data_IF_615393807115
#
_entry.id   IF_615393807115
#
_cell.length_a   1.000
_cell.length_b   1.000
_cell.length_c   1.000
_cell.angle_alpha   90.00
_cell.angle_beta   90.00
_cell.angle_gamma   90.00
#
_symmetry.space_group_name_H-M   'P 1'
#
loop_
_entity.id
_entity.type
_entity.pdbx_description
1 polymer ?
#
# COMPACT_ATOMS: atom_id res chain seq x y z
N UNK A 1 10.86 3.87 47.42
CA UNK A 1 11.32 3.01 46.70
C UNK A 1 11.11 2.94 46.11
N UNK A 2 11.48 3.70 44.46
CA UNK A 2 11.06 3.71 43.09
C UNK A 2 10.96 2.43 42.70
N UNK A 3 10.26 1.90 42.00
CA UNK A 3 10.11 0.94 41.01
C UNK A 3 10.51 1.30 39.63
N UNK A 4 11.84 1.92 38.95
CA UNK A 4 11.86 2.12 37.46
C UNK A 4 11.91 0.85 37.10
N UNK A 5 10.72 0.27 36.10
CA UNK A 5 10.49 -0.59 35.51
C UNK A 5 11.27 -0.49 34.40
N UNK A 6 12.61 -0.80 34.54
CA UNK A 6 13.21 -1.15 33.06
C UNK A 6 12.50 -1.74 32.14
N UNK A 7 11.65 -1.02 31.17
CA UNK A 7 10.79 -0.97 29.91
C UNK A 7 12.50 -1.92 29.26
N UNK A 8 12.51 -3.16 28.96
CA UNK A 8 13.62 -4.20 28.04
C UNK A 8 13.03 -3.82 26.59
N UNK A 9 13.45 -2.60 25.89
CA UNK A 9 13.22 -2.20 24.93
C UNK A 9 13.41 -3.38 23.79
N UNK A 10 12.10 -3.63 23.36
CA UNK A 10 12.06 -5.00 22.66
C UNK A 10 12.72 -4.51 20.90
N UNK A 11 13.60 -5.05 20.27
CA UNK A 11 13.88 -4.37 19.10
C UNK A 11 13.28 -5.53 18.09
N UNK A 12 12.73 -4.79 17.02
CA UNK A 12 12.63 -5.74 15.58
C UNK A 12 13.47 -6.78 15.11
N UNK A 13 13.06 -7.66 14.69
CA UNK A 13 13.88 -8.83 13.84
C UNK A 13 14.35 -8.16 12.73
N UNK A 14 16.24 -8.40 12.59
CA UNK A 14 16.34 -7.63 11.48
C UNK A 14 15.13 -8.77 10.10
N UNK A 15 14.84 -7.43 9.22
CA UNK A 15 14.22 -8.20 7.78
C UNK A 15 15.12 -7.76 6.70
N UNK A 16 16.17 -8.66 5.99
CA UNK A 16 16.89 -8.13 5.21
C UNK A 16 15.58 -8.08 3.51
N UNK A 17 16.89 -7.17 3.12
CA UNK A 17 16.30 -7.27 0.98
C UNK A 17 16.41 -8.29 0.77
N UNK A 18 17.23 -9.44 0.73
CA UNK A 18 16.92 -10.60 0.08
C UNK A 18 15.81 -11.29 0.44
N UNK A 19 15.57 -11.44 1.62
CA UNK A 19 14.06 -11.89 1.69
C UNK A 19 12.92 -11.67 0.86
N UNK A 20 13.42 -10.05 0.89
CA UNK A 20 12.00 -9.26 -0.47
C UNK A 20 12.33 -10.10 -1.35
N UNK A 21 13.67 -9.62 -1.95
CA UNK A 21 13.87 -10.20 -3.18
C UNK A 21 13.32 -11.64 -3.48
N UNK A 22 13.28 -12.39 -2.81
CA UNK A 22 12.90 -13.49 -2.84
C UNK A 22 11.56 -14.18 -2.80
N UNK A 23 10.74 -13.28 -2.17
CA UNK A 23 9.17 -13.64 -2.24
C UNK A 23 8.53 -12.70 -3.43
N UNK A 24 9.13 -11.63 -3.50
CA UNK A 24 8.48 -10.24 -4.46
C UNK A 24 9.04 -10.71 -6.16
N UNK A 25 10.53 -11.49 -6.13
CA UNK A 25 11.39 -11.24 -7.77
C UNK A 25 11.44 -9.89 -8.36
N UNK A 26 11.77 -8.94 -7.19
CA UNK A 26 12.37 -7.50 -7.36
C UNK A 26 13.51 -7.56 -6.94
N UNK A 27 14.96 -7.18 -7.93
CA UNK A 27 15.91 -7.31 -7.56
C UNK A 27 16.53 -6.42 -6.54
N UNK A 28 17.25 -6.76 -6.14
CA UNK A 28 17.96 -5.71 -4.72
C UNK A 28 18.44 -4.58 -5.42
N UNK A 29 18.92 -4.59 -6.18
CA UNK A 29 19.44 -3.23 -6.99
C UNK A 29 17.87 -2.21 -6.80
N UNK A 30 17.29 -2.52 -6.94
CA UNK A 30 15.71 -1.82 -7.22
C UNK A 30 14.97 -1.98 -5.77
N UNK A 31 15.29 -2.96 -5.10
CA UNK A 31 14.59 -2.22 -3.85
C UNK A 31 15.36 -1.89 -2.93
N UNK A 32 16.55 -1.85 -2.88
CA UNK A 32 17.46 -0.51 -2.47
C UNK A 32 17.34 0.68 -2.95
N UNK A 33 17.28 1.08 -4.11
CA UNK A 33 17.00 2.27 -4.54
C UNK A 33 15.69 2.61 -4.03
N UNK A 34 14.29 1.59 -3.96
CA UNK A 34 13.59 2.03 -3.17
C UNK A 34 13.32 2.55 -1.94
N UNK A 35 13.98 1.66 -0.77
CA UNK A 35 14.57 2.65 0.33
C UNK A 35 15.46 3.91 0.83
N UNK A 36 16.02 3.46 -0.68
CA UNK A 36 16.81 5.12 -0.67
C UNK A 36 15.83 6.51 -0.66
N UNK A 37 14.64 6.11 -2.19
CA UNK A 37 13.88 7.17 -1.77
C UNK A 37 12.82 7.15 -0.87
N UNK A 38 12.57 6.64 -0.23
CA UNK A 38 11.89 6.63 1.08
C UNK A 38 12.25 7.11 1.79
N UNK A 39 13.61 6.86 2.35
CA UNK A 39 14.35 7.67 3.63
C UNK A 39 14.83 8.57 3.25
N UNK A 40 15.14 9.49 1.40
CA UNK A 40 15.49 10.55 1.47
C UNK A 40 14.33 11.47 1.04
N UNK A 41 13.19 10.65 0.91
CA UNK A 41 12.32 11.56 1.01
C UNK A 41 11.12 11.90 2.10
N UNK A 42 10.94 10.84 2.76
CA UNK A 42 10.40 10.69 4.20
C UNK A 42 9.08 10.26 3.76
N UNK A 43 8.27 9.85 2.63
CA UNK A 43 7.04 9.26 1.98
C UNK A 43 6.88 9.37 0.72
N UNK A 44 6.37 8.19 0.25
CA UNK A 44 6.25 7.30 -0.84
C UNK A 44 4.71 7.17 -0.81
N UNK A 45 4.75 6.71 -2.50
CA UNK A 45 3.67 6.37 -2.86
C UNK A 45 3.85 5.10 -3.62
N UNK A 46 3.53 3.72 -3.23
CA UNK A 46 3.54 2.41 -4.56
C UNK A 46 1.88 2.20 -5.28
N UNK A 47 2.14 2.86 -6.49
CA UNK A 47 1.17 2.36 -7.41
C UNK A 47 1.39 1.96 -8.46
N UNK A 48 0.36 1.18 -9.19
CA UNK A 48 -0.08 0.08 -10.11
C UNK A 48 -1.58 -0.45 -9.92
N UNK A 49 -1.42 -1.50 -10.76
CA UNK A 49 -2.77 -1.63 -11.14
C UNK A 49 -3.31 -3.15 -10.02
N UNK A 50 -4.44 -3.08 -10.33
CA UNK A 50 -5.31 -4.17 -9.35
C UNK A 50 -4.48 -5.43 -8.98
N UNK A 51 -4.12 -6.50 -7.95
CA UNK A 51 -3.62 -7.17 -8.10
C UNK A 51 -2.08 -7.40 -7.94
N UNK A 52 -1.52 -6.56 -7.82
CA UNK A 52 0.13 -6.30 -8.44
C UNK A 52 0.88 -6.57 -6.99
N UNK A 53 0.01 -7.09 -5.74
CA UNK A 53 0.83 -6.71 -4.88
C UNK A 53 1.42 -5.38 -3.91
N UNK A 54 0.99 -4.13 -3.86
CA UNK A 54 1.09 -3.09 -3.24
C UNK A 54 1.21 -3.13 -1.68
N UNK A 55 -0.24 -3.66 -1.75
CA UNK A 55 0.03 -3.95 0.35
C UNK A 55 1.07 -4.09 0.89
N UNK A 56 0.73 -5.76 -0.09
CA UNK A 56 2.38 -6.88 0.92
C UNK A 56 3.98 -6.56 0.23
N UNK A 57 3.76 -5.91 -0.77
CA UNK A 57 5.36 -5.00 -1.09
C UNK A 57 5.35 -4.17 0.37
N UNK A 58 4.82 -2.81 0.60
CA UNK A 58 4.44 -1.91 1.63
C UNK A 58 4.90 -2.58 2.66
N UNK A 59 4.09 -3.25 3.40
CA UNK A 59 4.17 -3.92 4.46
C UNK A 59 6.15 -4.63 4.55
N UNK A 60 6.15 -5.38 3.93
CA UNK A 60 7.35 -5.45 3.85
C UNK A 60 9.03 -5.00 3.75
N UNK A 61 8.45 -3.90 3.08
CA UNK A 61 9.00 -2.54 2.90
C UNK A 61 9.26 -2.19 4.34
N UNK A 62 8.24 -1.73 5.44
CA UNK A 62 8.18 -1.67 6.35
C UNK A 62 8.72 -2.46 7.66
N UNK A 63 8.72 -3.71 7.17
CA UNK A 63 9.48 -4.78 8.26
C UNK A 63 10.79 -4.22 8.35
N UNK A 64 11.29 -4.51 6.80
CA UNK A 64 12.84 -3.64 6.70
C UNK A 64 13.22 -2.33 7.22
N UNK A 65 12.44 -1.57 7.24
CA UNK A 65 12.81 -0.22 7.82
C UNK A 65 12.87 0.23 9.39
N UNK A 66 12.12 -1.06 9.94
CA UNK A 66 12.16 -0.66 11.48
C UNK A 66 13.10 -2.32 11.91
N UNK A 67 13.46 -2.87 10.97
CA UNK A 67 14.34 -4.02 10.95
C UNK A 67 15.30 -3.83 12.09
N UNK A 68 15.56 -4.47 13.60
CA UNK A 68 16.85 -4.30 14.50
C UNK A 68 16.37 -2.77 14.81
N UNK A 69 15.56 -2.59 14.92
CA UNK A 69 15.40 -0.80 15.88
C UNK A 69 14.20 -1.10 16.57
N UNK A 70 13.88 0.06 17.42
CA UNK A 70 12.49 -0.08 18.19
C UNK A 70 11.76 0.65 17.87
N UNK A 71 11.49 0.65 16.44
CA UNK A 71 10.40 1.40 15.80
C UNK A 71 9.45 0.50 15.54
N UNK A 72 8.03 1.14 14.74
CA UNK A 72 7.18 -0.04 14.62
C UNK A 72 6.59 0.84 13.41
N UNK A 73 5.29 -0.19 12.82
CA UNK A 73 4.65 -0.04 11.67
C UNK A 73 3.17 -0.22 12.00
N UNK A 74 2.38 0.68 11.97
CA UNK A 74 0.76 0.41 11.47
C UNK A 74 0.11 0.86 10.03
N UNK A 75 -0.78 0.08 9.96
CA UNK A 75 -1.75 0.61 8.35
C UNK A 75 -3.07 0.81 9.10
N UNK A 76 -3.24 2.10 8.29
CA UNK A 76 -4.78 2.67 8.25
C UNK A 76 -5.34 2.21 6.77
N UNK A 77 -6.60 2.37 6.17
CA UNK A 77 -6.89 2.55 5.13
C UNK A 77 -7.72 3.85 5.22
N UNK A 78 -7.84 4.20 3.63
CA UNK A 78 -8.58 5.64 3.65
C UNK A 78 -9.55 5.01 2.50
N UNK A 79 -10.85 5.93 2.72
CA UNK A 79 -11.84 5.54 2.09
C UNK A 79 -12.67 7.03 1.56
N UNK A 80 -13.46 6.92 1.09
CA UNK A 80 -14.30 8.47 0.30
C UNK A 80 -15.27 8.84 1.38
N UNK A 81 -15.28 8.34 2.57
CA UNK A 81 -15.30 8.93 3.84
C UNK A 81 -14.53 9.45 4.79
N UNK A 82 -13.30 9.72 4.30
CA UNK A 82 -12.29 9.32 5.75
C UNK A 82 -11.92 11.23 5.88
N UNK A 83 -11.84 11.53 6.31
CA UNK A 83 -11.68 13.36 7.06
C UNK A 83 -10.33 13.29 7.86
N UNK A 84 -10.05 15.14 7.34
CA UNK A 84 -9.31 15.34 8.53
C UNK A 84 -9.23 15.27 9.98
N UNK A 85 -10.47 15.41 10.50
CA UNK A 85 -11.03 14.95 11.84
C UNK A 85 -10.62 13.25 11.81
N UNK A 86 -10.68 12.69 11.28
CA UNK A 86 -10.17 11.15 11.15
C UNK A 86 -8.38 11.11 11.48
N UNK A 87 -8.13 11.63 10.52
CA UNK A 87 -6.72 11.61 10.07
C UNK A 87 -5.60 12.42 11.45
N UNK A 88 -5.88 13.86 11.45
CA UNK A 88 -5.47 15.09 11.99
C UNK A 88 -6.02 14.93 13.54
N UNK A 89 -7.20 15.60 13.91
CA UNK A 89 -7.63 16.00 15.27
C UNK A 89 -8.82 16.68 14.69
N UNK A 90 -9.93 16.36 15.62
CA UNK A 90 -11.49 16.69 15.26
C UNK A 90 -12.22 16.53 16.58
N UNK A 91 -13.36 17.30 16.94
CA UNK A 91 -14.12 17.39 17.64
C UNK A 91 -14.88 16.30 17.89
N UNK A 92 -15.06 15.24 19.04
CA UNK A 92 -15.68 14.03 19.33
C UNK A 92 -16.79 13.93 20.36
N UNK A 93 -17.78 13.87 20.68
CA UNK A 93 -18.75 13.56 21.71
C UNK A 93 -17.79 12.59 22.42
N UNK A 94 -17.90 13.46 23.75
CA UNK A 94 -17.25 11.82 24.88
C UNK A 94 -18.84 12.16 26.38
N UNK A 95 -18.95 11.06 27.07
CA UNK A 95 -19.64 11.69 27.98
C UNK A 95 -18.74 11.07 29.01
N UNK A 96 -18.37 12.20 29.72
CA UNK A 96 -17.42 12.65 30.75
C UNK A 96 -18.81 12.10 32.14
N UNK A 97 -18.78 11.68 33.41
CA UNK A 97 -19.41 11.78 34.90
C UNK A 97 -20.77 11.93 34.29
N UNK A 98 -21.20 11.10 33.01
CA UNK A 98 -22.91 11.64 32.31
C UNK A 98 -22.90 12.87 32.25
N UNK A 99 -22.00 13.50 31.91
CA UNK A 99 -21.62 15.23 31.16
C UNK A 99 -21.60 14.65 29.60
N UNK A 100 -21.93 15.40 28.78
CA UNK A 100 -21.58 15.41 27.27
C UNK A 100 -20.41 16.33 26.94
N UNK A 101 -19.35 16.08 26.49
CA UNK A 101 -18.18 17.07 26.45
C UNK A 101 -18.06 16.86 24.77
N UNK A 102 -17.30 17.47 24.49
CA UNK A 102 -16.44 17.82 23.02
C UNK A 102 -15.16 18.46 23.03
N UNK A 103 -14.45 17.85 23.53
CA UNK A 103 -13.05 17.87 23.36
C UNK A 103 -12.62 17.69 21.80
N UNK A 104 -11.46 18.20 21.52
CA UNK A 104 -10.42 18.20 20.52
C UNK A 104 -9.47 16.77 20.67
N UNK A 105 -9.86 15.80 20.08
CA UNK A 105 -8.74 14.04 19.90
C UNK A 105 -8.12 13.94 18.99
N UNK A 106 -7.01 13.41 19.26
CA UNK A 106 -5.93 13.61 17.67
C UNK A 106 -6.83 12.06 16.97
N UNK A 107 -6.65 12.24 15.36
CA UNK A 107 -6.48 11.41 14.54
C UNK A 107 -5.96 10.54 14.87
N UNK A 108 -5.73 9.19 13.74
CA UNK A 108 -4.31 8.47 13.35
C UNK A 108 -3.16 8.48 13.17
N UNK A 109 -2.83 9.90 12.38
CA UNK A 109 -1.99 10.07 12.28
C UNK A 109 -1.16 10.73 13.58
N UNK A 110 -1.75 12.04 14.42
CA UNK A 110 -1.13 12.53 15.38
C UNK A 110 -0.59 11.31 16.14
N UNK A 111 -2.34 10.45 16.56
CA UNK A 111 -1.33 9.39 17.88
C UNK A 111 -0.44 8.37 16.87
N UNK A 112 -0.10 8.31 15.60
CA UNK A 112 1.25 7.41 15.36
C UNK A 112 2.49 8.37 15.56
N UNK A 113 2.22 9.92 15.24
CA UNK A 113 3.48 10.81 15.39
C UNK A 113 3.77 10.24 16.74
N UNK A 114 3.14 10.50 17.62
CA UNK A 114 3.17 10.54 19.57
C UNK A 114 3.28 9.44 19.81
N UNK A 115 3.33 8.75 19.62
CA UNK A 115 3.99 6.75 19.33
C UNK A 115 5.34 7.17 18.78
N UNK A 116 5.41 7.65 18.15
CA UNK A 116 6.89 7.66 17.25
C UNK A 116 7.90 8.52 17.66
N UNK A 117 7.54 9.69 18.40
CA UNK A 117 8.61 10.58 19.56
C UNK A 117 9.11 9.51 20.71
N UNK A 118 8.24 8.68 21.09
CA UNK A 118 8.40 7.97 21.94
C UNK A 118 10.16 7.24 21.75
N UNK A 119 9.97 6.93 20.29
CA UNK A 119 11.04 5.85 19.63
C UNK A 119 12.48 6.63 19.17
N UNK A 120 13.80 5.58 19.11
CA UNK A 120 14.44 6.44 18.38
C UNK A 120 14.79 5.95 16.89
N UNK A 121 14.28 4.83 16.78
CA UNK A 121 14.63 4.24 15.20
C UNK A 121 12.93 4.24 14.67
N UNK A 122 13.12 4.22 13.43
CA UNK A 122 12.08 4.27 11.98
C UNK A 122 11.06 3.95 12.78
N UNK A 123 10.36 4.74 12.28
CA UNK A 123 8.61 4.25 12.64
C UNK A 123 7.96 4.28 11.01
N UNK A 124 6.78 3.35 10.69
CA UNK A 124 6.40 3.60 9.31
C UNK A 124 4.65 3.25 9.36
N UNK A 125 4.45 4.51 8.84
CA UNK A 125 2.56 4.47 8.54
C UNK A 125 2.29 4.39 7.22
N UNK A 126 1.39 2.95 6.83
CA UNK A 126 1.23 2.67 5.76
C UNK A 126 0.02 3.19 5.76
N UNK A 127 -0.55 3.50 4.50
CA UNK A 127 -2.02 4.01 3.90
C UNK A 127 -2.39 3.47 2.83
N UNK A 128 -2.90 2.43 2.96
CA UNK A 128 -3.62 1.73 2.07
C UNK A 128 -4.49 2.70 1.31
N UNK A 129 -4.97 2.13 0.26
CA UNK A 129 -5.80 2.82 -0.65
C UNK A 129 -5.79 4.46 -0.48
N UNK A 130 -4.35 5.21 -0.48
CA UNK A 130 -4.84 6.46 -0.47
C UNK A 130 -5.16 7.40 -0.93
N UNK A 131 -5.43 7.16 -2.62
CA UNK A 131 -6.33 7.79 -3.61
C UNK A 131 -8.29 7.53 -3.23
N UNK A 132 -8.33 7.02 -1.94
CA UNK A 132 -9.72 6.51 -1.79
C UNK A 132 -10.31 7.86 -0.99
N UNK A 133 -9.44 8.69 -0.94
CA UNK A 133 -10.01 9.86 0.25
C UNK A 133 -9.65 11.28 -0.82
N UNK A 134 -10.31 12.15 -0.19
CA UNK A 134 -9.55 13.50 -0.76
C UNK A 134 -8.46 14.32 -0.07
N UNK A 135 -7.12 13.55 -0.60
CA UNK A 135 -5.80 14.01 -0.33
C UNK A 135 -5.74 15.55 0.59
N UNK A 136 -6.09 16.74 -0.20
CA UNK A 136 -5.69 17.77 0.05
C UNK A 136 -6.62 18.18 0.65
N UNK A 137 -8.15 17.71 1.25
CA UNK A 137 -8.57 18.16 2.59
C UNK A 137 -7.72 17.21 3.91
N UNK A 138 -7.70 15.66 3.32
CA UNK A 138 -7.48 14.62 4.44
C UNK A 138 -6.31 15.22 4.98
N UNK A 139 -4.89 16.14 4.37
CA UNK A 139 -3.88 16.00 4.80
C UNK A 139 -3.61 17.16 4.98
N UNK A 140 -4.63 18.29 4.88
CA UNK A 140 -4.64 20.13 4.84
C UNK A 140 -3.58 20.59 5.16
N UNK A 141 -3.36 21.28 6.20
CA UNK A 141 -1.80 21.70 6.30
C UNK A 141 -0.61 20.97 6.63
N UNK A 142 -1.12 19.78 6.99
CA UNK A 142 0.20 19.13 6.75
C UNK A 142 1.10 18.98 5.60
N UNK A 143 0.23 19.11 4.80
CA UNK A 143 0.77 19.74 3.00
C UNK A 143 2.28 20.27 3.20
N UNK A 144 2.41 21.41 4.13
CA UNK A 144 3.69 22.05 3.98
C UNK A 144 4.54 21.30 4.58
N UNK A 145 4.66 20.80 5.65
CA UNK A 145 5.37 19.70 6.18
C UNK A 145 5.60 18.95 5.72
N UNK A 146 5.09 17.86 4.47
CA UNK A 146 5.92 17.15 4.01
C UNK A 146 6.80 18.05 2.58
N UNK A 147 6.87 19.16 2.42
CA UNK A 147 7.37 19.88 1.15
C UNK A 147 8.90 19.87 1.58
N UNK A 148 9.48 19.97 2.75
CA UNK A 148 10.62 19.51 3.25
C UNK A 148 10.79 19.02 4.30
N UNK A 149 11.06 17.29 4.69
CA UNK A 149 10.85 17.01 6.12
C UNK A 149 12.35 17.32 6.74
N UNK A 150 13.59 17.83 6.01
CA UNK A 150 14.48 17.94 6.75
C UNK A 150 14.83 19.96 7.30
N UNK A 151 13.79 20.25 7.02
CA UNK A 151 13.71 21.39 7.67
C UNK A 151 12.92 21.59 9.11
N UNK A 152 13.76 21.62 10.06
CA UNK A 152 13.23 21.66 11.50
C UNK A 152 12.68 22.41 11.92
N UNK A 153 12.77 23.65 11.19
CA UNK A 153 11.73 24.71 12.12
C UNK A 153 10.44 25.14 11.14
N UNK A 154 10.19 24.02 10.36
CA UNK A 154 8.69 23.64 9.84
C UNK A 154 7.49 23.37 10.81
N UNK A 155 6.80 24.15 11.23
CA UNK A 155 6.08 23.72 12.16
C UNK A 155 4.62 23.92 11.27
N UNK A 156 3.40 23.55 11.82
CA UNK A 156 2.09 23.96 12.03
C UNK A 156 1.42 23.71 13.23
N UNK A 157 0.69 24.66 13.09
CA UNK A 157 -0.30 25.25 14.35
C UNK A 157 -1.88 24.54 14.26
N UNK A 158 -2.01 23.65 15.05
CA UNK A 158 -3.17 22.91 14.88
C UNK A 158 -4.32 23.59 15.16
N UNK A 159 -5.68 23.44 15.19
CA UNK A 159 -6.77 23.40 15.66
C UNK A 159 -6.60 23.45 17.03
N UNK A 160 -6.24 22.89 17.65
CA UNK A 160 -5.72 22.80 19.76
C UNK A 160 -5.00 23.89 20.28
N UNK A 161 -4.18 24.82 19.19
CA UNK A 161 -3.27 25.62 19.72
C UNK A 161 -1.66 25.00 19.49
N UNK A 162 -1.46 23.55 19.65
CA UNK A 162 -0.65 22.57 19.59
C UNK A 162 0.11 23.33 18.20
N UNK A 163 2.04 23.70 18.59
CA UNK A 163 2.68 23.21 17.40
C UNK A 163 2.88 21.78 16.96
N UNK A 164 2.81 21.55 15.73
CA UNK A 164 3.07 20.33 15.44
C UNK A 164 4.10 19.94 14.37
N UNK A 165 5.32 19.16 14.24
CA UNK A 165 6.00 18.90 13.63
C UNK A 165 6.10 17.28 13.43
N UNK A 166 6.18 16.67 12.36
CA UNK A 166 5.96 15.50 11.85
C UNK A 166 7.70 14.88 11.79
N UNK A 167 7.74 13.79 12.79
CA UNK A 167 8.94 13.64 13.33
C UNK A 167 9.78 12.34 12.69
N UNK A 168 10.91 12.98 12.89
CA UNK A 168 11.86 12.39 11.89
C UNK A 168 12.07 10.99 11.20
N UNK A 169 12.00 10.76 12.41
CA UNK A 169 12.29 8.50 12.46
C UNK A 169 10.49 8.49 11.61
N UNK A 170 9.50 9.10 11.37
CA UNK A 170 8.34 8.84 10.93
C UNK A 170 8.40 8.68 9.27
N UNK A 171 7.99 7.53 8.29
CA UNK A 171 7.94 7.34 7.16
C UNK A 171 6.55 7.17 6.93
N UNK A 172 6.16 7.48 5.44
CA UNK A 172 4.81 7.39 5.34
C UNK A 172 4.82 6.73 3.81
N UNK A 173 4.32 5.12 3.92
CA UNK A 173 4.09 4.54 2.67
C UNK A 173 2.70 4.46 2.20
N UNK A 174 2.14 5.17 1.44
CA UNK A 174 0.90 4.84 0.24
C UNK A 174 1.03 4.06 -0.63
N UNK A 175 -0.17 3.23 -0.86
CA UNK A 175 -0.79 2.32 -1.51
C UNK A 175 -1.64 3.03 -2.59
N UNK A 176 -1.90 2.60 -3.82
CA UNK A 176 -2.79 3.46 -4.85
C UNK A 176 -2.89 2.64 -6.46
N UNK A 177 -3.90 2.08 -6.74
CA UNK A 177 -5.04 1.46 -7.38
C UNK A 177 -4.79 2.68 -8.86
N UNK A 178 -3.90 2.28 -9.31
CA UNK A 178 -4.23 3.13 -10.87
C UNK A 178 -5.28 2.78 -11.95
N UNK A 179 -6.07 1.96 -11.43
CA UNK A 179 -7.19 1.48 -12.56
C UNK A 179 -8.70 2.25 -12.07
N UNK A 180 -8.92 3.19 -11.07
CA UNK A 180 -9.90 3.38 -10.40
C UNK A 180 -9.71 4.65 -11.03
N UNK A 181 -10.62 4.39 -11.88
CA UNK A 181 -11.09 6.18 -12.75
C UNK A 181 -12.47 7.09 -12.27
N UNK A 182 -13.06 6.69 -11.06
CA UNK A 182 -13.33 7.14 -9.79
C UNK A 182 -12.53 8.71 -8.73
N UNK A 183 -11.59 7.99 -8.85
CA UNK A 183 -10.61 8.47 -7.96
C UNK A 183 -10.14 10.04 -8.01
N UNK A 184 -9.82 11.07 -7.24
CA UNK A 184 -9.36 12.12 -7.64
C UNK A 184 -7.80 11.71 -8.18
N UNK A 185 -7.20 12.41 -9.24
CA UNK A 185 -6.15 12.74 -9.84
C UNK A 185 -5.51 13.33 -8.68
N UNK A 186 -4.28 12.20 -8.09
CA UNK A 186 -3.51 13.00 -7.44
C UNK A 186 -3.12 14.13 -7.94
N UNK A 187 -2.97 15.42 -7.43
CA UNK A 187 -2.97 16.42 -7.51
C UNK A 187 -1.60 16.66 -7.52
N UNK A 188 -1.02 17.98 -8.44
CA UNK A 188 0.63 18.27 -9.06
C UNK A 188 0.87 18.56 -7.43
N UNK A 189 0.84 18.81 -6.44
CA UNK A 189 0.90 19.74 -5.21
C UNK A 189 1.38 18.20 -4.42
N UNK A 190 0.76 17.03 -4.01
CA UNK A 190 1.19 15.62 -3.91
C UNK A 190 2.39 15.04 -4.93
N UNK A 191 1.86 15.50 -6.02
CA UNK A 191 3.17 14.73 -6.87
C UNK A 191 4.11 15.05 -6.31
N UNK A 192 4.54 16.29 -6.36
CA UNK A 192 6.20 16.75 -5.68
C UNK A 192 6.85 16.52 -4.55
N UNK A 193 5.52 16.03 -3.55
CA UNK A 193 5.71 15.70 -1.65
C UNK A 193 5.79 14.68 -1.99
N UNK A 194 5.76 13.23 -3.06
CA UNK A 194 5.74 11.92 -2.49
C UNK A 194 6.80 11.71 -3.60
N UNK A 195 7.34 10.57 -3.42
CA UNK A 195 8.09 9.82 -4.58
C UNK A 195 7.21 8.40 -5.00
N UNK A 196 7.21 8.28 -5.96
CA UNK A 196 6.04 7.77 -6.58
C UNK A 196 6.77 6.22 -7.24
N UNK A 197 6.74 5.09 -6.34
CA UNK A 197 6.97 3.73 -7.07
C UNK A 197 6.51 3.00 -7.93
N UNK A 198 6.15 2.74 -9.32
CA UNK A 198 5.21 1.99 -10.21
C UNK A 198 5.52 0.32 -10.30
N UNK A 199 4.86 -0.20 -9.73
CA UNK A 199 4.62 -2.08 -9.54
C UNK A 199 3.52 -2.08 -10.75
N UNK A 200 4.28 -3.41 -11.26
CA UNK A 200 3.70 -3.92 -12.26
C UNK A 200 3.53 -5.69 -11.92
N UNK A 201 2.41 -6.51 -13.01
CA UNK A 201 2.60 -7.39 -13.06
C UNK A 201 3.87 -8.31 -12.95
N UNK A 202 3.95 -8.99 -11.89
CA UNK A 202 5.50 -9.78 -12.39
C UNK A 202 5.30 -11.33 -12.02
N UNK A 203 4.95 -12.23 -13.26
CA UNK A 203 4.95 -13.48 -13.55
C UNK A 203 5.55 -14.25 -12.51
N UNK A 204 7.02 -13.64 -12.23
CA UNK A 204 7.97 -14.53 -11.61
C UNK A 204 7.34 -15.00 -10.82
N UNK A 205 7.00 -13.92 -9.71
CA UNK A 205 6.46 -14.07 -8.57
C UNK A 205 5.33 -15.40 -8.27
N UNK A 206 4.59 -15.43 -9.75
CA UNK A 206 3.55 -16.43 -9.51
C UNK A 206 4.61 -18.14 -9.93
N UNK A 207 5.71 -17.99 -10.84
CA UNK A 207 6.02 -19.58 -11.18
C UNK A 207 6.91 -19.75 -9.75
N UNK A 208 7.45 -18.56 -8.97
CA UNK A 208 7.97 -19.00 -7.78
C UNK A 208 6.95 -19.65 -6.52
N UNK A 209 5.98 -19.04 -6.23
CA UNK A 209 4.70 -19.17 -5.93
C UNK A 209 4.64 -20.66 -5.40
N UNK A 210 4.00 -20.68 -7.06
CA UNK A 210 3.68 -22.37 -7.20
C UNK A 210 4.87 -23.65 -7.20
N UNK A 211 5.92 -22.94 -7.29
CA UNK A 211 7.22 -23.74 -7.19
C UNK A 211 7.30 -23.99 -5.71
N UNK A 212 7.62 -23.04 -5.07
CA UNK A 212 7.44 -23.96 -3.57
C UNK A 212 6.51 -24.28 -3.00
N UNK A 213 5.52 -23.71 -3.42
CA UNK A 213 3.99 -24.44 -2.73
C UNK A 213 3.88 -25.97 -3.26
N UNK A 214 4.72 -26.58 -4.43
CA UNK A 214 4.56 -27.61 -4.55
C UNK A 214 3.01 -27.74 -5.73
N UNK A 215 2.56 -27.40 -5.85
CA UNK A 215 1.62 -27.17 -5.97
C UNK A 215 0.57 -27.83 -7.73
N UNK A 216 2.10 -28.16 -8.65
CA UNK A 216 1.45 -29.26 -9.39
C UNK A 216 0.74 -28.62 -10.74
N UNK A 217 0.23 -26.84 -10.85
CA UNK A 217 -0.61 -26.09 -11.58
C UNK A 217 0.09 -25.75 -12.47
N UNK A 218 0.19 -25.97 -13.96
CA UNK A 218 1.06 -25.63 -15.50
C UNK A 218 0.82 -24.29 -15.40
N UNK A 219 1.69 -23.48 -14.59
CA UNK A 219 2.06 -21.84 -14.19
C UNK A 219 2.09 -21.43 -15.40
N UNK A 220 3.52 -21.83 -16.42
CA UNK A 220 3.71 -21.03 -17.91
C UNK A 220 2.22 -20.99 -18.34
N UNK A 221 1.37 -22.01 -18.60
CA UNK A 221 0.04 -21.88 -19.64
C UNK A 221 -0.17 -20.73 -19.02
N UNK A 222 -0.73 -20.28 -17.66
CA UNK A 222 -1.25 -19.34 -17.27
C UNK A 222 -0.52 -18.16 -17.50
N UNK A 223 0.89 -17.77 -17.11
CA UNK A 223 1.15 -16.50 -17.67
C UNK A 223 1.42 -16.52 -18.95
N UNK A 224 1.23 -16.92 -19.90
CA UNK A 224 1.17 -17.02 -21.48
C UNK A 224 -0.44 -16.43 -21.72
N UNK A 225 -1.22 -17.01 -20.87
CA UNK A 225 -2.65 -16.11 -21.23
C UNK A 225 -3.17 -15.11 -20.29
N UNK A 226 -2.05 -14.58 -19.34
CA UNK A 226 -1.99 -12.99 -18.57
C UNK A 226 -1.34 -12.28 -19.44
N UNK A 227 0.15 -12.45 -20.40
CA UNK A 227 0.43 -11.95 -21.29
C UNK A 227 -0.59 -10.96 -22.03
N UNK A 228 -1.00 -12.15 -22.66
CA UNK A 228 -1.95 -12.08 -24.01
C UNK A 228 -3.04 -10.97 -23.46
N UNK A 229 -3.44 -11.63 -22.52
CA UNK A 229 -4.88 -9.85 -22.03
C UNK A 229 -4.10 -8.86 -21.49
N UNK A 230 -3.55 -8.79 -20.58
CA UNK A 230 -2.60 -7.15 -20.44
C UNK A 230 -2.25 -6.81 -22.02
N UNK A 231 -1.26 -7.49 -23.02
CA UNK A 231 -1.38 -7.28 -24.45
C UNK A 231 -2.83 -6.52 -24.65
N UNK A 232 -3.49 -7.21 -24.64
CA UNK A 232 -4.91 -6.85 -25.05
C UNK A 232 -5.49 -5.81 -24.57
N UNK A 233 -5.65 -5.70 -22.89
CA UNK A 233 -5.52 -4.04 -22.72
C UNK A 233 -4.98 -2.97 -22.80
N UNK A 234 -3.43 -3.47 -22.90
CA UNK A 234 -2.63 -1.99 -23.87
C UNK A 234 -2.68 -1.02 -23.04
N UNK A 235 -2.54 -0.99 -21.54
CA UNK A 235 -2.94 0.13 -20.68
C UNK A 235 -2.27 -0.52 -19.84
N UNK A 236 -0.84 -0.10 -18.94
CA UNK A 236 -0.38 -0.42 -18.31
C UNK A 236 -1.40 -0.19 -16.47
N UNK A 237 -2.29 1.00 -16.58
CA UNK A 237 -2.24 1.27 -15.37
C UNK A 237 -4.02 0.00 -14.98
N UNK A 238 -4.20 -0.59 -16.23
CA UNK A 238 -5.52 -1.65 -15.78
C UNK A 238 -4.72 -3.05 -16.42
N UNK A 239 -3.40 -3.45 -16.01
CA UNK A 239 -3.08 -4.85 -16.47
C UNK A 239 -3.77 -5.49 -15.70
N UNK A 240 -4.00 -6.82 -15.19
CA UNK A 240 -4.64 -7.63 -14.64
C UNK A 240 -3.17 -8.41 -13.80
N UNK A 241 -3.38 -8.19 -12.21
CA UNK A 241 -2.44 -8.54 -11.51
C UNK A 241 -2.56 -10.36 -11.32
N UNK A 242 -1.82 -10.72 -10.73
CA UNK A 242 -0.96 -12.04 -10.66
C UNK A 242 -1.64 -12.58 -9.16
N UNK A 243 -2.29 -11.87 -8.26
CA UNK A 243 -2.36 -11.91 -6.75
C UNK A 243 -4.06 -12.81 -6.55
N UNK A 244 -4.40 -13.06 -7.78
CA UNK A 244 -5.72 -13.74 -8.07
C UNK A 244 -5.34 -15.24 -8.21
N UNK A 245 -3.84 -15.44 -8.44
CA UNK A 245 -3.87 -17.08 -8.29
C UNK A 245 -2.98 -17.64 -7.75
N UNK A 246 -2.23 -16.82 -6.44
CA UNK A 246 -1.89 -17.07 -5.76
C UNK A 246 -2.33 -17.76 -4.65
N UNK A 247 -2.73 -18.71 -4.38
CA UNK A 247 -3.37 -19.86 -4.06
C UNK A 247 -2.89 -21.64 -4.46
N UNK A 248 -2.94 -22.20 -2.79
CA UNK A 248 -2.17 -23.52 -3.36
C UNK A 248 -3.50 -24.40 -3.87
N UNK A 249 -4.74 -24.03 -3.66
CA UNK A 249 -5.79 -24.87 -4.31
C UNK A 249 -6.20 -23.84 -6.10
N UNK A 250 -5.49 -23.44 -6.83
CA UNK A 250 -5.55 -22.87 -8.22
C UNK A 250 -5.84 -24.14 -8.87
N UNK A 251 -5.60 -25.00 -9.05
CA UNK A 251 -6.05 -26.26 -10.07
C UNK A 251 -7.63 -26.40 -10.10
N UNK A 252 -8.06 -26.30 -8.37
CA UNK A 252 -9.45 -26.65 -8.36
C UNK A 252 -10.23 -25.09 -8.57
N UNK A 253 -9.62 -24.08 -8.11
CA UNK A 253 -10.24 -22.82 -8.11
C UNK A 253 -10.05 -21.74 -9.33
N UNK A 254 -9.28 -22.32 -10.29
CA UNK A 254 -9.02 -21.42 -11.17
C UNK A 254 -9.96 -21.14 -12.53
N UNK A 255 -11.15 -22.12 -12.57
CA UNK A 255 -12.52 -21.30 -13.23
C UNK A 255 -13.11 -20.57 -12.36
N UNK A 256 -13.36 -20.85 -11.27
CA UNK A 256 -14.34 -20.28 -10.72
C UNK A 256 -13.64 -18.52 -10.23
N UNK A 257 -12.01 -18.23 -9.62
CA UNK A 257 -11.42 -17.29 -10.26
C UNK A 257 -11.02 -16.40 -11.57
N UNK A 258 -11.65 -17.54 -12.71
CA UNK A 258 -11.73 -16.48 -13.89
C UNK A 258 -13.10 -16.12 -14.47
N UNK A 259 -14.20 -16.86 -13.86
CA UNK A 259 -15.02 -16.53 -13.87
C UNK A 259 -16.16 -15.15 -13.02
N UNK A 260 -15.84 -15.66 -11.89
CA UNK A 260 -16.35 -14.71 -11.08
C UNK A 260 -15.32 -13.39 -10.40
N UNK A 261 -14.33 -13.18 -10.96
CA UNK A 261 -13.18 -12.12 -10.64
C UNK A 261 -12.70 -11.86 -12.17
N UNK A 262 -12.20 -12.51 -12.83
CA UNK A 262 -11.55 -12.14 -13.88
C UNK A 262 -12.33 -11.32 -14.73
N UNK A 263 -13.40 -12.58 -15.64
CA UNK A 263 -14.12 -11.94 -16.46
C UNK A 263 -15.13 -10.94 -16.19
N UNK A 264 -15.76 -10.39 -15.26
CA UNK A 264 -16.47 -8.97 -14.83
C UNK A 264 -15.33 -7.75 -14.68
N UNK A 265 -13.85 -8.10 -14.04
CA UNK A 265 -13.34 -7.37 -14.73
C UNK A 265 -12.89 -6.52 -16.17
N UNK A 266 -12.67 -7.96 -16.82
CA UNK A 266 -12.17 -7.67 -18.38
C UNK A 266 -13.71 -6.84 -19.08
N UNK A 267 -15.12 -7.12 -18.67
CA UNK A 267 -16.08 -7.01 -18.98
C UNK A 267 -16.44 -5.60 -18.86
N UNK A 268 -15.90 -4.75 -17.63
CA UNK A 268 -15.73 -3.39 -17.45
C UNK A 268 -14.97 -2.45 -18.41
N UNK A 269 -13.62 -3.14 -18.33
CA UNK A 269 -12.75 -2.48 -19.18
C UNK A 269 -12.72 -2.75 -21.04
N UNK A 270 -13.42 -3.88 -20.89
CA UNK A 270 -13.58 -4.01 -23.03
C UNK A 270 -14.99 -3.67 -22.93
N UNK A 271 -15.67 -2.87 -21.64
CA UNK A 271 -17.20 -2.38 -22.19
C UNK A 271 -17.78 -2.07 -23.90
N UNK A 272 -17.10 -1.45 -24.49
CA UNK A 272 -17.00 -1.18 -25.56
C UNK A 272 -16.48 -2.01 -27.06
N UNK A 273 -15.88 -3.36 -26.76
CA UNK A 273 -15.74 -4.09 -27.41
C UNK A 273 -15.83 -5.73 -26.85
N UNK A 274 -16.65 -5.91 -27.06
CA UNK A 274 -17.41 -7.31 -26.86
C UNK A 274 -17.04 -8.43 -27.78
N UNK A 275 -16.16 -8.02 -28.75
CA UNK A 275 -15.26 -9.31 -29.75
C UNK A 275 -14.13 -9.47 -29.11
N UNK A 276 -13.43 -8.69 -28.31
CA UNK A 276 -12.30 -8.92 -27.60
C UNK A 276 -12.45 -9.26 -26.48
N UNK A 277 -13.53 -9.29 -25.28
CA UNK A 277 -13.97 -9.73 -24.32
C UNK A 277 -14.12 -11.31 -24.59
N UNK A 278 -14.93 -11.36 -25.56
CA UNK A 278 -14.73 -13.11 -25.78
C UNK A 278 -13.57 -13.82 -26.22
N UNK A 279 -13.02 -13.03 -26.53
CA UNK A 279 -11.39 -13.94 -26.52
C UNK A 279 -10.89 -14.48 -25.60
N UNK A 280 -11.14 -13.68 -23.84
CA UNK A 280 -10.77 -14.11 -22.83
C UNK A 280 -11.66 -15.11 -22.33
N UNK A 281 -12.84 -15.40 -22.38
CA UNK A 281 -14.23 -16.14 -21.71
C UNK A 281 -13.30 -17.45 -21.35
N UNK A 282 -13.85 -18.07 -20.18
CA UNK A 282 -13.15 -19.17 -19.48
C UNK A 282 -13.59 -20.50 -20.89
N UNK A 283 -14.62 -20.48 -21.65
CA UNK A 283 -14.98 -21.21 -22.50
C UNK A 283 -14.06 -21.54 -23.59
N UNK A 284 -13.44 -19.99 -23.52
CA UNK A 284 -12.41 -20.20 -24.96
C UNK A 284 -10.73 -20.48 -24.55
N UNK A 285 -10.74 -19.53 -23.35
CA UNK A 285 -9.07 -19.80 -22.44
C UNK A 285 -8.77 -21.16 -22.06
N UNK A 286 -10.16 -22.35 -22.04
CA UNK A 286 -9.64 -23.76 -20.68
C UNK A 286 -8.96 -24.52 -21.73
N UNK A 287 -9.00 -24.15 -22.60
CA UNK A 287 -8.36 -25.51 -23.75
C UNK A 287 -7.04 -24.83 -23.84
N UNK A 288 -6.21 -24.33 -23.41
CA UNK A 288 -4.82 -24.03 -23.04
C UNK A 288 -4.51 -24.85 -22.16
N UNK A 289 -4.99 -24.64 -20.59
CA UNK A 289 -4.26 -25.44 -20.06
C UNK A 289 -4.17 -26.93 -20.41
N UNK A 290 -5.10 -27.38 -21.23
CA UNK A 290 -5.13 -29.09 -21.25
C UNK A 290 -4.16 -29.74 -22.47
N UNK A 291 -3.81 -28.84 -22.86
CA UNK A 291 -2.68 -29.32 -24.16
C UNK A 291 -0.87 -28.86 -23.39
#
# INVERSE_FOLDING_TARGET
SEYLSVYEKEFNPLYQLEKISEITAFKITQLTQWIHAINRKGQTIIQGPPGTGKTFLAQKLAQHLIGGGDGFSDIIQFHPAYTYEDFIQGIRPQSQNGQLTYPIVPGRFLEFCEKAEAREDTCVLIIDEINRANLSQVFGELMYLLDDRQDTKRFITLASGQQFIIPKNVRIIGTMNTADRSIALVDNALRRRFAFIPVYPNYEVLRQYHHREETGFPVDKLTSILENVNRAINNKHYELGISFFLTKTLAEDIQDIWQMEIEPYLEEYFFDNQAKMDEFLWNKIKYQFSN
#
